data_IF_324757335170
#
_entry.id   IF_324757335170
#
_cell.length_a   1.000
_cell.length_b   1.000
_cell.length_c   1.000
_cell.angle_alpha   90.00
_cell.angle_beta   90.00
_cell.angle_gamma   90.00
#
_symmetry.space_group_name_H-M   'P 1'
#
loop_
_entity.id
_entity.type
_entity.pdbx_description
1 polymer ?
#
# COMPACT_ATOMS: atom_id res chain seq x y z
N UNK A 1 -9.60 4.40 1.92
CA UNK A 1 -10.88 3.93 2.59
C UNK A 1 -12.01 5.08 2.66
N UNK A 2 -13.23 4.38 2.72
CA UNK A 2 -14.33 5.06 2.23
C UNK A 2 -15.10 4.53 0.98
N UNK A 3 -15.57 5.31 0.39
CA UNK A 3 -16.29 4.99 -1.17
C UNK A 3 -15.47 5.61 -2.18
N UNK A 4 -14.27 6.23 -1.77
CA UNK A 4 -13.22 6.66 -3.19
C UNK A 4 -12.26 5.84 -2.64
N UNK A 5 -11.54 5.71 -3.74
CA UNK A 5 -10.25 4.81 -4.14
C UNK A 5 -9.22 5.23 -2.87
N UNK A 6 -8.84 6.91 -2.94
CA UNK A 6 -8.47 7.13 -2.05
C UNK A 6 -8.89 7.32 -1.01
N UNK A 7 -7.83 7.83 0.39
CA UNK A 7 -8.07 8.11 1.37
C UNK A 7 -9.14 9.33 1.71
N UNK A 8 -10.30 9.46 2.31
CA UNK A 8 -11.15 10.89 2.41
C UNK A 8 -9.97 11.61 3.65
N UNK A 9 -10.21 12.85 2.95
CA UNK A 9 -9.69 13.61 4.85
C UNK A 9 -8.68 15.05 3.99
N UNK A 10 -8.11 15.64 4.86
CA UNK A 10 -7.85 16.81 4.38
C UNK A 10 -6.05 16.48 4.80
N UNK A 11 -4.76 16.76 4.16
CA UNK A 11 -3.91 16.65 4.15
C UNK A 11 -3.25 18.14 4.61
N UNK A 12 -4.10 18.59 4.84
CA UNK A 12 -3.53 20.21 5.39
C UNK A 12 -4.43 20.89 6.00
N UNK A 13 -4.40 21.62 7.18
CA UNK A 13 -5.19 22.55 7.85
C UNK A 13 -4.08 23.87 7.97
N UNK A 14 -5.07 25.06 7.13
CA UNK A 14 -4.30 26.35 7.11
C UNK A 14 -2.83 26.61 6.40
N UNK A 15 -2.77 25.49 5.51
CA UNK A 15 -1.83 25.66 4.68
C UNK A 15 -0.54 24.71 5.53
N UNK A 16 -0.78 24.22 6.40
CA UNK A 16 0.23 23.18 6.87
C UNK A 16 -0.16 22.25 6.99
N UNK A 17 0.87 21.24 6.81
CA UNK A 17 0.81 19.81 7.16
C UNK A 17 0.20 19.10 7.78
N UNK A 18 -0.95 18.42 7.83
CA UNK A 18 -2.07 18.03 9.03
C UNK A 18 -0.80 16.50 10.18
N UNK A 19 -0.56 17.15 10.94
CA UNK A 19 -0.40 16.10 11.90
C UNK A 19 -1.10 14.61 12.02
N UNK A 20 -0.25 13.28 12.69
CA UNK A 20 -1.16 12.39 12.57
C UNK A 20 -1.71 12.23 14.21
N UNK A 21 -2.99 11.93 14.40
CA UNK A 21 -3.72 11.98 15.82
C UNK A 21 -3.88 10.60 16.16
N UNK A 22 -4.09 10.12 17.34
CA UNK A 22 -4.59 8.75 17.84
C UNK A 22 -6.00 8.78 17.27
N UNK A 23 -6.33 7.46 16.70
CA UNK A 23 -7.83 6.75 16.10
C UNK A 23 -7.63 7.53 14.41
N UNK A 24 -6.83 7.86 13.87
CA UNK A 24 -6.66 8.16 12.28
C UNK A 24 -6.39 6.74 12.00
N UNK A 25 -7.30 6.45 10.35
CA UNK A 25 -7.13 5.39 10.00
C UNK A 25 -6.49 6.27 8.14
N UNK A 26 -5.29 5.13 7.65
CA UNK A 26 -5.12 5.69 6.48
C UNK A 26 -4.04 4.01 5.52
N UNK A 27 -4.20 4.71 4.18
CA UNK A 27 -3.75 3.16 3.56
C UNK A 27 -2.54 3.60 3.43
N UNK A 28 -1.16 2.82 3.43
CA UNK A 28 -0.15 2.78 3.04
C UNK A 28 0.39 2.44 2.11
N UNK A 29 0.72 2.85 0.75
CA UNK A 29 0.59 2.37 -0.80
C UNK A 29 1.59 2.17 -1.27
N UNK A 30 3.31 1.74 -0.88
CA UNK A 30 3.93 1.80 -1.90
C UNK A 30 3.65 1.06 -2.72
N UNK A 31 4.34 1.72 -4.41
CA UNK A 31 4.43 1.05 -5.52
C UNK A 31 5.50 1.50 -6.29
N UNK A 32 5.98 0.25 -6.94
CA UNK A 32 6.63 0.23 -8.14
C UNK A 32 6.28 0.11 -9.70
N UNK A 33 6.01 0.93 -10.49
CA UNK A 33 5.04 0.56 -12.08
C UNK A 33 6.35 1.01 -13.12
N UNK A 34 6.36 0.30 -14.01
CA UNK A 34 7.43 0.02 -14.84
C UNK A 34 6.27 -0.11 -16.15
N UNK A 35 6.36 1.55 -16.89
CA UNK A 35 5.88 1.47 -18.29
C UNK A 35 6.29 0.87 -19.26
N UNK A 36 5.14 0.04 -20.29
CA UNK A 36 5.69 -0.69 -21.33
C UNK A 36 6.68 0.09 -22.25
N UNK A 37 6.63 0.88 -22.41
CA UNK A 37 7.15 1.89 -23.87
C UNK A 37 8.68 2.21 -23.02
N UNK A 38 9.04 1.80 -21.36
CA UNK A 38 10.28 2.62 -20.64
C UNK A 38 11.34 1.99 -21.00
N UNK A 39 12.04 2.16 -22.09
CA UNK A 39 13.40 1.46 -22.85
C UNK A 39 14.48 1.79 -21.95
N UNK A 40 14.89 2.57 -20.73
CA UNK A 40 15.68 2.29 -19.68
C UNK A 40 16.00 1.13 -18.96
N UNK A 41 14.99 0.33 -18.89
CA UNK A 41 14.35 -0.60 -18.49
C UNK A 41 14.64 -1.97 -19.29
N UNK A 42 15.34 -2.88 -18.26
CA UNK A 42 15.33 -4.18 -19.32
C UNK A 42 13.96 -4.90 -20.03
N UNK A 43 13.62 -5.32 -21.16
CA UNK A 43 12.16 -5.66 -21.81
C UNK A 43 11.43 -6.34 -20.67
N UNK A 44 11.79 -7.08 -19.79
CA UNK A 44 11.18 -8.33 -19.08
C UNK A 44 10.85 -7.70 -17.75
N UNK A 45 11.08 -6.65 -17.80
CA UNK A 45 10.48 -5.71 -16.79
C UNK A 45 9.39 -4.73 -17.04
N UNK A 46 9.59 -4.30 -18.12
CA UNK A 46 8.29 -3.71 -18.80
C UNK A 46 6.81 -4.03 -18.80
N UNK A 47 5.84 -2.93 -18.38
CA UNK A 47 4.47 -3.18 -18.12
C UNK A 47 4.48 -3.88 -16.89
N UNK A 48 5.38 -4.27 -15.98
CA UNK A 48 4.81 -4.57 -14.70
C UNK A 48 4.90 -3.56 -13.77
N UNK A 49 3.89 -3.68 -13.15
CA UNK A 49 3.08 -2.64 -11.73
C UNK A 49 2.97 -3.90 -10.54
N UNK A 50 3.65 -3.23 -9.12
CA UNK A 50 3.05 -4.12 -8.09
C UNK A 50 3.15 -2.82 -6.98
N UNK A 51 2.15 -2.77 -6.09
CA UNK A 51 2.04 -2.11 -4.94
C UNK A 51 1.38 -3.09 -3.48
N UNK A 52 2.39 -2.67 -2.83
CA UNK A 52 2.11 -3.36 -1.04
C UNK A 52 0.94 -2.46 -0.52
N UNK A 53 0.05 -2.56 0.05
CA UNK A 53 -0.94 -1.88 0.37
C UNK A 53 -1.39 -2.63 2.01
N UNK A 54 -1.49 -1.40 3.58
CA UNK A 54 -1.30 -1.70 4.16
C UNK A 54 -2.97 -0.66 4.74
N UNK A 55 -3.72 -1.29 5.64
CA UNK A 55 -4.27 -0.27 6.17
C UNK A 55 -3.86 0.11 7.66
N UNK A 56 -3.49 0.85 8.39
CA UNK A 56 -2.95 1.71 9.38
C UNK A 56 -3.84 2.51 10.28
N UNK A 57 -3.87 2.13 11.62
CA UNK A 57 -4.70 2.72 12.78
C UNK A 57 -2.97 3.28 13.74
N UNK A 58 -3.49 4.76 13.78
CA UNK A 58 -2.58 5.76 14.66
C UNK A 58 -2.93 5.28 16.15
N UNK A 59 -2.10 4.66 17.15
CA UNK A 59 -2.58 4.65 18.48
C UNK A 59 -1.54 6.13 19.07
N UNK A 60 -1.50 5.88 20.45
CA UNK A 60 -1.07 6.57 21.28
C UNK A 60 0.52 6.41 21.48
N UNK A 61 1.00 5.59 21.25
CA UNK A 61 2.30 4.96 21.31
C UNK A 61 2.88 4.71 19.82
N UNK A 62 1.89 4.74 18.81
CA UNK A 62 2.71 4.85 17.48
C UNK A 62 1.67 4.37 16.72
N UNK A 63 1.22 2.81 16.06
CA UNK A 63 0.53 2.73 15.02
C UNK A 63 0.08 0.95 15.39
N UNK A 64 -1.28 0.72 14.94
CA UNK A 64 -1.37 -0.47 14.32
C UNK A 64 -1.61 -1.06 12.88
N UNK A 65 -1.50 -1.93 12.49
CA UNK A 65 -1.63 -2.50 11.17
C UNK A 65 -2.68 -3.11 11.08
N UNK A 66 -3.84 -2.91 10.50
CA UNK A 66 -5.21 -3.89 10.54
C UNK A 66 -5.16 -4.66 9.70
N UNK A 67 -4.63 -4.49 8.40
CA UNK A 67 -4.50 -5.51 7.16
C UNK A 67 -3.05 -6.32 7.78
N UNK A 68 -2.42 -6.53 9.03
CA UNK A 68 -1.25 -7.28 8.97
C UNK A 68 -1.32 -8.98 8.74
N UNK A 69 -2.55 -9.58 9.24
CA UNK A 69 -2.69 -11.07 8.57
C UNK A 69 -2.77 -11.19 7.18
N UNK A 70 -2.72 -10.49 6.61
CA UNK A 70 -2.62 -11.25 5.23
C UNK A 70 -1.34 -11.12 4.56
N UNK A 71 -1.09 -11.77 3.30
CA UNK A 71 -0.26 -12.21 3.20
C UNK A 71 0.55 -11.03 2.03
N UNK A 72 1.97 -10.83 2.35
CA UNK A 72 2.41 -9.40 1.49
C UNK A 72 4.03 -9.76 1.07
N UNK A 73 4.98 -11.03 1.28
CA UNK A 73 5.67 -11.19 1.45
C UNK A 73 5.62 -11.78 -0.23
N UNK A 74 7.13 -11.99 -1.15
CA UNK A 74 6.82 -12.52 -2.19
C UNK A 74 7.04 -14.09 -1.64
N UNK A 75 7.81 -14.84 -1.40
CA UNK A 75 6.98 -16.49 -0.90
C UNK A 75 5.93 -16.72 -0.37
N UNK A 76 5.66 -15.76 0.45
CA UNK A 76 4.26 -15.99 1.00
C UNK A 76 3.67 -15.84 -0.15
N UNK A 77 3.21 -15.04 -0.58
CA UNK A 77 2.15 -15.15 -1.87
C UNK A 77 2.62 -16.31 -2.55
N UNK A 78 3.64 -16.64 -3.10
CA UNK A 78 4.18 -17.82 -4.01
C UNK A 78 3.51 -18.82 -3.64
N UNK A 79 3.84 -19.37 -2.30
CA UNK A 79 3.13 -20.78 -1.19
C UNK A 79 1.79 -20.52 -1.77
N UNK A 80 1.60 -19.34 -1.10
CA UNK A 80 -0.64 -18.87 -1.33
C UNK A 80 -0.98 -19.79 -2.44
N UNK A 81 -0.43 -18.98 -3.79
CA UNK A 81 -1.04 -19.33 -4.99
C UNK A 81 -0.65 -20.85 -5.57
N UNK A 82 0.34 -21.38 -4.93
CA UNK A 82 1.19 -22.70 -5.09
C UNK A 82 -0.09 -23.54 -4.60
N UNK A 83 -0.75 -23.14 -3.12
CA UNK A 83 -1.56 -24.08 -2.44
C UNK A 83 -2.72 -24.26 -3.09
N UNK A 84 -3.18 -22.66 -3.83
CA UNK A 84 -4.68 -22.68 -4.15
C UNK A 84 -4.71 -23.34 -5.76
N UNK A 85 -3.07 -23.89 -6.38
CA UNK A 85 -3.72 -25.18 -7.91
C UNK A 85 -4.34 -25.65 -7.29
N UNK A 86 -5.18 -26.41 -8.00
CA UNK A 86 -5.83 -27.77 -8.29
C UNK A 86 -5.06 -28.84 -8.84
#
# INVERSE_FOLDING_TARGET
LGLDVHDVGEYRIDGESRLLEPGMVFTIEPGLYIPPDDASVPAKWRGIGIRIEDDVLVTRDGHRVLTGALERSADDIEALMAAARP
#
